data_IF_400050645879
#
_entry.id   IF_400050645879
#
_cell.length_a   1.000
_cell.length_b   1.000
_cell.length_c   1.000
_cell.angle_alpha   90.00
_cell.angle_beta   90.00
_cell.angle_gamma   90.00
#
_symmetry.space_group_name_H-M   'P 1'
#
loop_
_entity.id
_entity.type
_entity.pdbx_description
1 polymer ?
#
# COMPACT_ATOMS: atom_id res chain seq x y z
N UNK A 1 23.28 -60.25 10.43
CA UNK A 1 23.84 -59.08 11.37
C UNK A 1 24.63 -58.26 10.93
N UNK A 2 24.63 -57.32 10.15
CA UNK A 2 25.49 -55.91 9.97
C UNK A 2 24.93 -54.57 10.03
N UNK A 3 25.86 -54.40 10.56
CA UNK A 3 25.83 -52.96 11.38
C UNK A 3 25.74 -51.71 10.30
N UNK A 4 24.16 -50.88 10.70
CA UNK A 4 23.91 -49.36 10.37
C UNK A 4 24.82 -48.36 10.52
N UNK A 5 25.76 -47.90 9.91
CA UNK A 5 25.99 -46.27 9.88
C UNK A 5 25.94 -45.17 8.81
N UNK A 6 24.58 -44.90 8.32
CA UNK A 6 24.20 -43.51 7.97
C UNK A 6 24.69 -42.61 8.44
N UNK A 7 26.08 -42.00 8.34
CA UNK A 7 26.28 -40.03 9.01
C UNK A 7 24.94 -39.25 7.72
N UNK A 8 24.16 -38.92 8.72
CA UNK A 8 23.57 -37.71 8.81
C UNK A 8 24.09 -36.88 8.96
N UNK A 9 24.82 -35.74 7.94
CA UNK A 9 25.49 -34.48 7.81
C UNK A 9 24.40 -34.20 8.08
N UNK A 10 23.97 -33.20 9.31
CA UNK A 10 22.99 -31.55 9.33
C UNK A 10 23.29 -30.66 8.56
N UNK A 11 23.40 -30.24 7.96
CA UNK A 11 23.91 -28.79 7.31
C UNK A 11 22.86 -27.42 7.82
N UNK A 12 22.90 -27.11 8.52
CA UNK A 12 22.06 -25.84 9.55
C UNK A 12 22.54 -24.81 8.73
N UNK A 13 21.90 -24.52 8.17
CA UNK A 13 21.81 -23.06 7.11
C UNK A 13 21.25 -22.11 8.15
N UNK A 14 22.45 -21.47 8.42
CA UNK A 14 21.90 -20.10 9.21
C UNK A 14 21.28 -19.05 8.11
N UNK A 15 19.77 -19.04 8.55
CA UNK A 15 19.49 -17.59 7.09
C UNK A 15 19.34 -16.65 8.72
N UNK A 16 20.18 -15.63 8.37
CA UNK A 16 20.43 -14.58 8.73
C UNK A 16 19.31 -13.58 8.28
N UNK A 17 18.43 -13.49 8.84
CA UNK A 17 17.33 -13.03 9.13
C UNK A 17 17.99 -11.22 9.42
N UNK A 18 18.10 -10.33 8.08
CA UNK A 18 18.19 -9.31 7.71
C UNK A 18 17.36 -8.39 8.91
N UNK A 19 17.91 -8.78 10.60
CA UNK A 19 17.21 -7.33 11.30
C UNK A 19 17.13 -6.14 10.89
N UNK A 20 15.92 -5.47 11.03
CA UNK A 20 16.11 -4.36 11.28
C UNK A 20 16.32 -4.10 12.62
N UNK A 21 17.89 -3.82 12.37
CA UNK A 21 18.62 -3.25 13.98
C UNK A 21 19.01 -1.68 13.63
N UNK A 22 17.87 -0.98 14.31
CA UNK A 22 17.99 0.41 15.22
C UNK A 22 16.79 1.42 14.19
N UNK A 23 16.52 0.76 13.22
CA UNK A 23 15.80 2.14 12.63
C UNK A 23 14.08 2.05 13.36
N UNK A 24 13.97 3.30 14.08
CA UNK A 24 12.88 3.79 13.98
C UNK A 24 11.58 3.61 13.12
N UNK A 25 10.20 3.32 13.78
CA UNK A 25 8.94 2.76 12.77
C UNK A 25 8.82 4.56 11.78
N UNK A 26 9.07 5.33 12.65
CA UNK A 26 8.69 7.25 12.13
C UNK A 26 10.18 7.47 11.31
N UNK A 27 11.31 6.71 11.17
CA UNK A 27 12.15 7.16 10.15
C UNK A 27 12.22 6.12 9.24
N UNK A 28 11.60 4.40 9.07
CA UNK A 28 11.10 4.02 8.21
C UNK A 28 9.99 4.51 7.32
N UNK A 29 9.40 4.58 7.65
CA UNK A 29 7.93 5.45 7.49
C UNK A 29 8.01 6.87 6.39
N UNK A 30 9.23 7.69 7.10
CA UNK A 30 9.68 8.96 6.55
C UNK A 30 10.46 8.33 4.99
N UNK A 31 11.70 7.76 4.93
CA UNK A 31 12.12 6.87 3.97
C UNK A 31 10.92 6.55 3.14
N UNK A 32 9.96 5.45 3.24
CA UNK A 32 9.66 4.79 2.29
C UNK A 32 8.51 5.31 1.80
N UNK A 33 8.13 6.58 2.48
CA UNK A 33 6.48 7.32 1.74
C UNK A 33 7.22 7.93 0.73
N UNK A 34 8.69 8.79 1.10
CA UNK A 34 8.83 9.44 -0.01
C UNK A 34 9.31 8.70 -1.89
N UNK A 35 9.84 7.29 -1.61
CA UNK A 35 9.86 5.92 -2.70
C UNK A 35 8.33 6.15 -3.06
N UNK A 36 7.44 5.70 -2.36
CA UNK A 36 6.10 5.79 -2.38
C UNK A 36 5.48 6.53 -3.24
N UNK A 37 5.79 7.82 -2.74
CA UNK A 37 4.98 9.03 -3.40
C UNK A 37 5.70 9.42 -4.67
N UNK A 38 7.44 8.79 -4.95
CA UNK A 38 8.19 8.98 -5.82
C UNK A 38 7.18 8.18 -7.15
N UNK A 39 7.23 7.24 -6.30
CA UNK A 39 6.78 6.01 -7.95
C UNK A 39 5.77 6.25 -8.38
N UNK A 40 4.76 6.47 -7.35
CA UNK A 40 3.30 6.94 -7.58
C UNK A 40 2.73 7.89 -8.78
N UNK A 41 3.68 9.07 -8.31
CA UNK A 41 4.01 10.00 -9.28
C UNK A 41 4.85 9.87 -10.29
N UNK A 42 5.83 8.94 -10.88
CA UNK A 42 6.09 8.07 -11.77
C UNK A 42 4.93 7.63 -12.99
N UNK A 43 4.01 7.54 -12.29
CA UNK A 43 3.11 6.48 -13.07
C UNK A 43 1.92 7.43 -14.00
N UNK A 44 2.51 6.73 -15.29
CA UNK A 44 1.74 7.34 -16.65
C UNK A 44 0.83 6.99 -17.15
N UNK A 45 -0.10 7.75 -17.89
CA UNK A 45 -1.50 7.34 -18.70
C UNK A 45 -0.95 5.97 -19.96
N UNK A 46 -0.06 5.74 -20.22
CA UNK A 46 0.16 4.36 -20.66
C UNK A 46 0.16 3.25 -19.75
N UNK A 47 0.55 3.31 -18.71
CA UNK A 47 0.49 2.15 -17.26
C UNK A 47 -1.22 2.00 -16.96
N UNK A 48 -2.30 2.57 -17.29
CA UNK A 48 -3.11 2.11 -16.69
C UNK A 48 -3.66 0.65 -17.89
N UNK A 49 -4.24 -0.17 -16.72
CA UNK A 49 -4.56 -1.13 -17.02
C UNK A 49 -3.61 -2.48 -16.88
N UNK A 50 -2.32 -1.41 -16.87
CA UNK A 50 -0.83 -2.68 -16.57
C UNK A 50 -0.83 -3.31 -14.95
N UNK A 51 -0.45 -4.30 -15.36
CA UNK A 51 0.38 -4.62 -13.77
C UNK A 51 1.47 -4.77 -13.33
N UNK A 52 1.46 -3.49 -12.24
CA UNK A 52 2.95 -3.18 -11.83
C UNK A 52 3.59 -4.43 -11.23
N UNK A 53 5.17 -3.72 -11.57
CA UNK A 53 6.32 -4.61 -11.13
C UNK A 53 6.32 -4.16 -9.65
N UNK A 54 5.71 -3.09 -8.83
CA UNK A 54 6.08 -3.07 -7.60
C UNK A 54 7.31 -2.05 -7.37
N UNK A 55 7.49 -1.70 -6.06
CA UNK A 55 8.59 -1.26 -5.89
C UNK A 55 9.32 -1.79 -4.43
N UNK A 56 10.48 -1.93 -4.34
CA UNK A 56 11.18 -2.31 -3.32
C UNK A 56 11.14 -1.44 -2.26
N UNK A 57 10.79 -1.57 -0.94
CA UNK A 57 10.79 -0.85 0.73
C UNK A 57 12.41 -1.37 0.78
N UNK A 58 12.56 -0.37 2.24
CA UNK A 58 14.17 -0.83 2.95
C UNK A 58 14.13 -2.15 3.39
N UNK A 59 12.80 -2.76 4.02
CA UNK A 59 12.71 -3.83 4.74
C UNK A 59 12.69 -5.13 3.23
N UNK A 60 12.94 -4.53 2.26
CA UNK A 60 13.01 -5.87 1.13
C UNK A 60 11.56 -6.21 0.47
N UNK A 61 10.68 -5.53 1.10
CA UNK A 61 9.51 -6.18 0.74
C UNK A 61 8.96 -5.18 -0.65
N UNK A 62 7.86 -5.67 -1.58
CA UNK A 62 7.49 -4.91 -2.56
C UNK A 62 6.20 -4.10 -2.48
N UNK A 63 6.09 -3.30 -2.70
CA UNK A 63 4.90 -2.33 -2.04
C UNK A 63 4.65 -2.39 -3.69
N UNK A 64 3.14 -2.19 -3.56
CA UNK A 64 2.11 -2.00 -5.33
C UNK A 64 2.43 -3.84 -6.37
N UNK A 65 3.27 -4.45 -5.95
CA UNK A 65 3.67 -5.21 -6.68
C UNK A 65 2.31 -6.30 -6.87
N UNK A 66 2.27 -6.44 -8.60
CA UNK A 66 1.26 -7.05 -8.72
C UNK A 66 -0.67 -6.53 -9.15
N UNK A 67 -0.33 -5.45 -8.51
CA UNK A 67 -1.85 -4.40 -8.50
C UNK A 67 -1.67 -3.56 -10.34
N UNK A 68 -2.77 -3.88 -10.61
CA UNK A 68 -3.11 -2.84 -12.13
C UNK A 68 -3.90 -1.82 -11.87
N UNK A 69 -2.50 -1.05 -11.96
CA UNK A 69 -3.35 0.72 -11.97
C UNK A 69 -4.46 1.27 -12.62
N UNK A 70 -5.47 1.93 -12.26
CA UNK A 70 -6.59 2.39 -12.82
C UNK A 70 -7.13 3.63 -13.15
N UNK A 71 -6.82 4.17 -12.46
CA UNK A 71 -6.47 6.06 -11.88
C UNK A 71 -5.45 6.79 -11.58
N UNK A 72 -5.48 8.44 -11.95
CA UNK A 72 -4.31 9.35 -11.06
C UNK A 72 -4.89 10.35 -10.93
N UNK A 73 -5.11 10.86 -10.34
CA UNK A 73 -6.15 12.41 -10.17
C UNK A 73 -5.42 13.34 -8.96
N UNK A 74 -5.45 14.52 -9.28
CA UNK A 74 -5.04 15.92 -8.20
C UNK A 74 -6.55 16.32 -7.74
N UNK A 75 -6.71 16.71 -6.68
CA UNK A 75 -8.07 16.83 -5.84
C UNK A 75 -7.57 18.43 -5.88
N UNK A 76 -7.53 19.95 -6.24
CA UNK A 76 -6.89 20.42 -6.51
C UNK A 76 -7.73 21.31 -4.98
N UNK A 77 -8.71 21.25 -4.53
CA UNK A 77 -9.35 21.48 -3.46
C UNK A 77 -8.56 21.15 -1.96
N UNK A 78 -8.18 19.97 -1.45
CA UNK A 78 -7.17 19.77 -0.72
C UNK A 78 -5.65 19.98 -1.05
N UNK A 79 -5.55 19.88 -2.11
CA UNK A 79 -3.87 19.53 -2.83
C UNK A 79 -3.51 18.15 -2.53
N UNK A 80 -4.28 17.46 -2.46
CA UNK A 80 -4.71 15.48 -2.50
C UNK A 80 -4.16 15.46 -3.87
N UNK A 81 -3.31 14.10 -3.61
CA UNK A 81 -2.81 13.22 -4.69
C UNK A 81 -3.88 11.85 -4.44
N UNK A 82 -4.64 11.14 -5.46
CA UNK A 82 -5.19 10.17 -5.76
C UNK A 82 -4.84 9.29 -6.60
N UNK A 83 -4.03 7.79 -5.77
CA UNK A 83 -3.95 6.69 -6.82
C UNK A 83 -4.90 5.21 -6.65
N UNK A 84 -5.84 5.18 -7.70
CA UNK A 84 -6.31 4.28 -7.38
C UNK A 84 -5.77 2.78 -8.34
N UNK A 85 -5.83 1.42 -7.68
CA UNK A 85 -5.79 0.38 -8.00
C UNK A 85 -6.41 -0.73 -7.70
N UNK A 86 -6.10 -1.99 -8.71
CA UNK A 86 -6.90 -3.14 -8.33
C UNK A 86 -5.46 -3.97 -7.68
N UNK A 87 -6.15 -4.73 -6.85
CA UNK A 87 -5.25 -5.42 -5.70
C UNK A 87 -4.90 -6.75 -6.86
N UNK A 88 -3.94 -7.70 -6.51
CA UNK A 88 -3.41 -8.96 -7.01
C UNK A 88 -4.73 -9.74 -7.22
N UNK A 89 -5.68 -9.69 -6.27
CA UNK A 89 -6.92 -10.53 -6.54
C UNK A 89 -7.59 -10.48 -7.91
N UNK A 90 -7.13 -9.42 -8.29
CA UNK A 90 -8.15 -9.02 -9.95
C UNK A 90 -9.57 -8.44 -9.52
N UNK A 91 -9.88 -8.07 -8.34
CA UNK A 91 -10.97 -7.55 -8.05
C UNK A 91 -11.44 -6.42 -7.33
N UNK A 92 -10.45 -6.18 -5.90
CA UNK A 92 -10.57 -4.87 -5.17
C UNK A 92 -10.39 -4.05 -5.54
N UNK A 93 -10.43 -2.98 -5.49
CA UNK A 93 -9.75 -1.71 -5.50
C UNK A 93 -9.46 -1.33 -4.34
N UNK A 94 -7.97 -0.43 -4.41
CA UNK A 94 -8.00 0.50 -3.25
C UNK A 94 -7.14 1.37 -4.16
N UNK A 95 -7.83 2.58 -2.86
CA UNK A 95 -7.12 4.19 -3.19
C UNK A 95 -5.44 4.15 -2.31
N UNK A 96 -4.64 5.00 -2.99
CA UNK A 96 -3.66 5.57 -2.17
C UNK A 96 -3.49 7.09 -2.68
N UNK A 97 -3.42 7.78 -1.55
CA UNK A 97 -4.00 8.98 -1.15
C UNK A 97 -2.60 9.50 0.09
N UNK A 98 -2.66 10.88 -0.37
CA UNK A 98 -2.03 11.62 0.10
C UNK A 98 -1.93 13.23 0.00
N UNK A 99 -2.25 14.33 0.72
CA UNK A 99 -2.44 15.50 1.17
C UNK A 99 -1.11 16.43 0.50
N UNK A 100 -0.83 17.01 -0.01
CA UNK A 100 0.43 17.76 -0.13
C UNK A 100 0.67 18.72 1.59
N UNK A 101 1.72 19.34 1.59
CA UNK A 101 2.21 20.15 2.45
C UNK A 101 1.60 21.18 2.07
N UNK A 102 0.82 22.25 3.07
CA UNK A 102 -0.43 23.21 3.57
C UNK A 102 -1.35 23.01 2.05
N UNK A 103 -1.55 22.26 2.00
CA UNK A 103 -2.98 21.35 1.54
C UNK A 103 -3.90 21.50 2.91
N UNK A 104 -5.34 21.20 2.79
CA UNK A 104 -6.47 21.18 4.07
C UNK A 104 -6.73 19.54 3.97
N UNK A 105 -6.99 19.12 4.89
CA UNK A 105 -7.29 17.82 5.72
C UNK A 105 -8.77 17.05 4.90
N UNK A 106 -8.22 16.35 4.11
CA UNK A 106 -9.39 15.68 3.12
C UNK A 106 -10.10 14.48 3.67
N UNK A 107 -11.25 14.59 3.86
CA UNK A 107 -12.20 13.61 4.41
C UNK A 107 -12.26 12.25 3.77
N UNK A 108 -11.78 11.11 4.75
CA UNK A 108 -11.49 10.00 4.08
C UNK A 108 -13.33 9.42 3.89
N UNK A 109 -13.52 8.50 2.65
CA UNK A 109 -14.88 8.51 3.47
C UNK A 109 -14.87 6.79 3.94
N UNK A 110 -16.29 7.02 4.95
CA UNK A 110 -16.52 5.38 5.70
C UNK A 110 -17.00 4.69 4.39
N UNK A 111 -17.00 3.08 4.84
CA UNK A 111 -17.40 2.73 3.73
C UNK A 111 -17.89 1.02 5.57
N UNK A 112 -18.81 0.17 5.13
CA UNK A 112 -19.23 -0.75 6.40
C UNK A 112 -17.87 -1.50 5.97
N UNK A 113 -18.21 -2.02 7.65
CA UNK A 113 -17.16 -3.24 7.36
C UNK A 113 -17.53 -4.68 6.70
N UNK A 114 -16.83 -4.91 5.52
CA UNK A 114 -17.22 -5.54 4.49
C UNK A 114 -16.39 -6.88 5.01
N UNK A 115 -17.39 -8.36 5.71
CA UNK A 115 -16.69 -9.27 6.43
C UNK A 115 -16.30 -10.02 5.42
N UNK A 116 -15.02 -9.80 4.12
CA UNK A 116 -14.77 -10.26 3.44
C UNK A 116 -13.03 -9.76 3.53
N UNK A 117 -12.84 -8.44 3.84
CA UNK A 117 -11.96 -7.71 4.11
C UNK A 117 -10.86 -8.39 5.52
N UNK A 118 -9.83 -7.91 5.89
CA UNK A 118 -8.81 -8.01 6.58
C UNK A 118 -9.15 -7.20 7.85
N UNK A 119 -9.66 -7.87 9.27
CA UNK A 119 -9.75 -7.05 10.52
C UNK A 119 -8.92 -5.91 10.65
N UNK A 120 -7.98 -6.02 10.46
CA UNK A 120 -6.94 -4.75 10.73
C UNK A 120 -7.31 -3.78 9.93
N UNK A 121 -8.08 -3.15 8.83
CA UNK A 121 -9.13 -2.25 8.23
C UNK A 121 -9.78 -1.72 8.78
N UNK A 122 -10.78 -1.90 9.50
CA UNK A 122 -11.68 -1.49 10.30
C UNK A 122 -12.30 -0.33 10.22
N UNK A 123 -10.80 1.20 10.01
CA UNK A 123 -11.27 2.05 10.59
C UNK A 123 -10.81 3.32 9.46
N UNK A 124 -11.15 2.97 8.34
CA UNK A 124 -11.05 4.16 7.02
C UNK A 124 -9.68 3.80 6.21
N UNK A 125 -8.83 3.45 6.66
CA UNK A 125 -7.39 3.10 6.15
C UNK A 125 -6.06 2.56 6.67
N UNK A 126 -5.00 2.32 6.19
CA UNK A 126 -3.97 2.44 6.66
C UNK A 126 -2.39 3.36 6.14
N UNK A 127 -1.57 3.17 7.01
CA UNK A 127 -0.45 3.44 6.41
C UNK A 127 0.51 2.18 5.58
N UNK A 128 1.53 3.29 4.66
CA UNK A 128 2.66 2.00 3.81
C UNK A 128 2.92 0.60 5.15
N UNK A 129 3.33 1.03 6.51
CA UNK A 129 3.80 -0.24 7.44
C UNK A 129 2.71 -1.27 7.51
N UNK A 130 1.30 -1.16 6.90
CA UNK A 130 0.42 -1.91 7.51
C UNK A 130 -0.64 -1.42 8.57
N UNK A 131 0.06 -0.38 9.67
CA UNK A 131 -0.75 0.47 10.95
C UNK A 131 -2.00 0.75 10.72
N UNK A 132 -3.33 0.54 11.02
CA UNK A 132 -4.19 1.39 11.14
C UNK A 132 -3.96 2.86 11.36
N UNK A 133 -4.42 3.39 9.96
CA UNK A 133 -4.57 4.98 9.79
C UNK A 133 -6.33 5.38 10.71
N UNK A 134 -5.76 5.96 12.30
CA UNK A 134 -7.11 6.28 12.99
C UNK A 134 -7.70 7.45 12.74
N UNK A 135 -7.49 8.32 11.63
CA UNK A 135 -7.75 9.40 11.57
C UNK A 135 -8.60 8.92 10.56
N UNK A 136 -10.38 9.91 10.77
CA UNK A 136 -11.38 10.61 9.53
C UNK A 136 -10.70 11.23 8.19
N UNK A 137 -9.78 11.49 8.13
CA UNK A 137 -9.29 12.46 7.15
C UNK A 137 -7.88 12.02 6.73
N UNK A 138 -7.19 12.44 5.64
CA UNK A 138 -5.72 12.37 5.54
C UNK A 138 -5.47 13.60 6.08
N UNK A 139 -4.41 13.73 6.74
CA UNK A 139 -3.41 15.19 6.96
C UNK A 139 -2.60 15.76 5.92
N UNK A 140 -2.57 17.21 6.10
CA UNK A 140 -1.82 17.67 5.05
C UNK A 140 -0.13 17.35 5.58
N UNK A 141 0.89 16.88 4.47
CA UNK A 141 2.19 17.09 4.97
C UNK A 141 2.41 15.36 5.72
N UNK A 142 1.26 14.47 5.53
CA UNK A 142 1.33 12.89 6.37
C UNK A 142 1.75 12.09 5.02
N UNK A 143 2.09 10.82 6.23
CA UNK A 143 2.10 9.95 4.50
C UNK A 143 0.76 9.20 4.17
N UNK A 144 1.35 8.64 3.10
CA UNK A 144 0.45 7.78 1.82
C UNK A 144 -0.51 7.05 2.60
N UNK A 145 -1.74 7.42 2.85
CA UNK A 145 -2.76 6.84 3.17
C UNK A 145 -3.56 5.72 2.19
N UNK A 146 -3.37 4.10 2.48
CA UNK A 146 -4.12 3.38 1.83
C UNK A 146 -5.80 2.97 2.34
N UNK A 147 -6.57 2.99 1.49
CA UNK A 147 -7.81 2.70 1.69
C UNK A 147 -8.96 1.80 0.66
N UNK A 148 -9.74 1.28 1.05
CA UNK A 148 -10.18 0.21 -0.22
C UNK A 148 -12.00 0.78 0.24
N UNK A 149 -12.32 2.03 1.21
CA UNK A 149 -13.33 2.87 1.14
C UNK A 149 -13.02 3.48 0.03
N UNK A 150 -14.22 3.37 -1.29
CA UNK A 150 -13.83 4.43 -2.14
C UNK A 150 -14.57 5.80 -2.90
N UNK A 151 -15.81 5.47 -1.85
CA UNK A 151 -16.90 6.62 -1.63
C UNK A 151 -16.91 7.16 -3.20
N UNK A 152 -17.75 8.30 -3.06
CA UNK A 152 -17.60 9.41 -4.57
C UNK A 152 -16.70 10.29 -4.45
N UNK A 153 -15.90 10.73 -3.66
CA UNK A 153 -14.51 11.51 -3.69
C UNK A 153 -13.16 10.40 -4.23
N UNK A 154 -13.44 9.14 -3.66
CA UNK A 154 -11.84 8.46 -3.95
C UNK A 154 -12.68 7.20 -5.45
N UNK A 155 -13.67 6.99 -5.40
CA UNK A 155 -14.00 6.07 -6.68
C UNK A 155 -14.51 6.97 -7.83
N UNK A 156 -14.69 8.07 -7.92
CA UNK A 156 -15.14 8.72 -8.97
C UNK A 156 -13.72 8.62 -10.53
N UNK A 157 -14.75 7.99 -11.51
CA UNK A 157 -14.01 8.02 -12.93
C UNK A 157 -13.28 6.27 -13.26
N UNK A 158 -13.67 5.97 -12.02
CA UNK A 158 -12.93 3.93 -12.25
C UNK A 158 -14.01 4.12 -13.56
N UNK A 159 -13.39 2.96 -14.43
CA UNK A 159 -14.59 2.56 -15.21
C UNK A 159 -15.11 1.57 -14.81
N UNK A 160 -16.52 1.49 -14.76
CA UNK A 160 -18.02 0.68 -13.93
C UNK A 160 -17.21 -0.65 -15.13
N UNK A 161 -16.71 -1.56 -14.60
CA UNK A 161 -16.86 -2.67 -15.07
C UNK A 161 -18.29 -3.31 -15.21
N UNK A 162 -18.58 -3.23 -16.14
CA UNK A 162 -19.85 -4.35 -16.41
C UNK A 162 -19.59 -5.58 -15.68
N UNK A 163 -19.77 -6.03 -15.50
CA UNK A 163 -19.55 -7.35 -14.55
C UNK A 163 -20.67 -8.33 -15.15
#
# INVERSE_FOLDING_TARGET
>A
MRDIRAGMIALAVLFATPGLAGESLGQWLSQNSQKVKRYLLSLKTSDLGRRLRGIRLTNGEQALEGHVFLSARYLPEYKARVFVFREPDGKTPVAWVWVEQGGKAMPLPSCEPDKSRPDWFVWSGAVISGDSYTFSEVQPGGDVVITHCLGETLGDGLPVGKH
#
